data_IF_161899869938
#
_entry.id   IF_161899869938
#
_cell.length_a   1.000
_cell.length_b   1.000
_cell.length_c   1.000
_cell.angle_alpha   90.00
_cell.angle_beta   90.00
_cell.angle_gamma   90.00
#
_symmetry.space_group_name_H-M   'P 1'
#
loop_
_entity.id
_entity.type
_entity.pdbx_description
1 polymer ?
#
# COMPACT_ATOMS: atom_id res chain seq x y z
N UNK A 1 0.19 23.48 17.71
CA UNK A 1 1.34 22.83 18.11
C UNK A 1 0.63 21.52 18.61
N UNK A 2 1.22 20.63 17.58
CA UNK A 2 1.17 18.72 17.18
C UNK A 2 2.23 18.64 17.60
N UNK A 3 2.22 17.38 18.52
CA UNK A 3 3.46 16.36 18.41
C UNK A 3 3.52 15.68 17.24
N UNK A 4 4.25 14.64 16.96
CA UNK A 4 3.92 13.52 16.16
C UNK A 4 4.76 12.53 16.63
N UNK A 5 4.78 10.96 16.49
CA UNK A 5 5.08 9.91 17.20
C UNK A 5 5.41 9.31 16.29
N UNK A 6 6.72 8.57 15.77
CA UNK A 6 6.78 7.57 14.84
C UNK A 6 7.80 6.53 15.54
N UNK A 7 7.47 5.11 15.83
CA UNK A 7 8.52 4.45 16.37
C UNK A 7 9.19 3.65 15.33
N UNK A 8 10.48 3.58 15.24
CA UNK A 8 11.49 2.96 14.01
C UNK A 8 12.14 2.19 14.90
N UNK A 9 12.32 0.80 15.09
CA UNK A 9 13.38 -0.13 15.21
C UNK A 9 13.55 -1.05 14.26
N UNK A 10 15.27 -0.73 13.79
CA UNK A 10 16.30 -1.12 12.85
C UNK A 10 17.69 -1.32 13.68
N UNK A 11 18.57 -1.85 13.04
CA UNK A 11 19.75 -1.92 13.18
C UNK A 11 20.19 -0.53 12.91
N UNK A 12 21.36 0.20 13.80
CA UNK A 12 21.90 1.73 13.66
C UNK A 12 21.82 2.07 12.39
N UNK A 13 21.73 4.00 12.21
CA UNK A 13 21.96 4.95 11.66
C UNK A 13 23.68 5.27 11.36
N UNK A 14 24.39 5.68 10.68
CA UNK A 14 25.75 6.09 10.19
C UNK A 14 25.24 7.95 10.65
N UNK A 15 26.02 8.32 11.77
CA UNK A 15 26.01 10.05 12.01
C UNK A 15 26.33 10.35 11.11
N UNK A 16 25.04 12.16 11.24
CA UNK A 16 25.81 13.03 10.48
C UNK A 16 25.29 14.68 11.13
N UNK A 17 26.86 15.52 11.19
CA UNK A 17 26.37 16.46 11.85
C UNK A 17 25.17 16.81 11.97
N UNK A 18 24.85 18.41 12.70
CA UNK A 18 23.28 18.91 12.57
C UNK A 18 24.22 20.97 11.97
N UNK A 19 24.27 20.95 10.88
CA UNK A 19 24.67 21.94 10.52
C UNK A 19 23.32 23.04 10.80
N UNK A 20 23.50 24.21 11.02
CA UNK A 20 22.52 25.22 11.11
C UNK A 20 21.62 25.85 9.68
N UNK A 21 20.64 26.08 9.15
CA UNK A 21 20.00 25.95 7.97
C UNK A 21 20.93 27.17 6.93
N UNK A 22 21.05 26.70 5.82
CA UNK A 22 22.03 27.51 5.01
C UNK A 22 21.25 28.83 5.00
N UNK A 23 22.00 29.97 5.07
CA UNK A 23 22.22 30.95 4.64
C UNK A 23 22.69 31.29 3.43
N UNK A 24 21.91 31.65 2.69
CA UNK A 24 21.85 31.98 0.92
C UNK A 24 23.17 32.67 0.13
N UNK A 25 24.29 32.12 0.85
CA UNK A 25 25.19 32.36 0.42
C UNK A 25 26.26 31.58 0.05
N UNK A 26 26.77 30.87 -0.27
CA UNK A 26 27.48 29.39 -1.02
C UNK A 26 28.71 28.95 -0.25
N UNK A 27 28.96 27.77 0.42
CA UNK A 27 30.43 27.35 0.08
C UNK A 27 30.02 25.76 0.78
N UNK A 28 30.81 24.91 0.15
CA UNK A 28 30.49 23.29 0.47
C UNK A 28 31.37 23.05 1.41
N UNK A 29 31.32 22.27 2.87
CA UNK A 29 32.88 22.08 3.65
C UNK A 29 32.14 20.38 4.11
N UNK A 30 32.64 19.77 3.23
CA UNK A 30 32.88 18.24 4.06
C UNK A 30 33.82 18.29 5.84
N UNK A 31 33.13 17.63 6.29
CA UNK A 31 33.88 16.93 7.21
C UNK A 31 33.33 15.47 8.06
N UNK A 32 33.70 14.35 8.15
CA UNK A 32 33.94 13.18 9.31
C UNK A 32 34.24 12.82 10.67
N UNK A 33 33.58 12.26 10.94
CA UNK A 33 34.08 11.60 12.41
C UNK A 33 33.32 12.47 13.67
N UNK A 34 32.33 10.68 14.58
CA UNK A 34 32.47 10.43 15.68
C UNK A 34 31.90 10.63 17.49
N UNK A 35 31.29 9.92 17.19
CA UNK A 35 30.88 9.61 19.15
C UNK A 35 29.78 10.21 19.92
N UNK A 36 28.24 9.91 19.31
CA UNK A 36 27.68 9.14 20.83
C UNK A 36 26.67 10.55 21.19
N UNK A 37 25.68 9.96 21.29
CA UNK A 37 23.98 10.41 21.90
C UNK A 37 23.22 11.14 21.69
N UNK A 38 21.62 11.31 20.99
CA UNK A 38 20.51 11.25 21.54
C UNK A 38 20.20 12.32 19.67
N UNK A 39 18.99 11.78 19.75
CA UNK A 39 17.82 12.42 19.11
C UNK A 39 17.41 13.18 18.39
N UNK A 40 17.63 13.33 16.80
CA UNK A 40 16.91 14.17 15.92
C UNK A 40 17.21 12.97 15.09
N UNK A 41 15.99 12.69 14.00
CA UNK A 41 15.75 12.17 12.64
C UNK A 41 15.62 13.58 11.83
N UNK A 42 16.91 14.06 11.63
CA UNK A 42 17.04 14.75 10.25
C UNK A 42 18.37 14.20 9.41
N UNK A 43 17.75 13.59 8.34
CA UNK A 43 18.53 13.18 7.33
C UNK A 43 19.04 14.33 6.54
N UNK A 44 20.52 14.72 6.13
CA UNK A 44 21.01 16.07 5.94
C UNK A 44 21.26 15.84 4.23
N UNK A 45 20.37 17.03 3.62
CA UNK A 45 20.84 17.47 2.00
C UNK A 45 21.49 16.71 1.37
N UNK A 46 21.27 16.17 0.16
CA UNK A 46 21.33 16.29 -0.92
C UNK A 46 20.25 16.83 -1.93
N UNK A 47 20.54 17.67 -2.73
CA UNK A 47 19.37 19.06 -3.41
C UNK A 47 18.01 18.59 -3.27
N UNK A 48 17.33 17.37 -3.47
CA UNK A 48 16.49 17.25 -4.18
C UNK A 48 15.46 16.04 -3.85
N UNK A 49 15.08 15.40 -2.46
CA UNK A 49 14.55 14.45 -1.85
C UNK A 49 14.30 15.29 -0.27
N UNK A 50 12.87 15.47 0.21
CA UNK A 50 13.05 16.07 1.52
C UNK A 50 11.78 15.38 2.24
N UNK A 51 12.65 14.41 2.72
CA UNK A 51 11.22 13.51 4.37
C UNK A 51 11.27 14.95 4.87
N UNK A 52 10.01 15.31 5.13
CA UNK A 52 9.85 16.92 5.95
C UNK A 52 9.25 16.20 7.19
N UNK A 53 9.90 15.88 8.48
CA UNK A 53 9.65 15.96 9.89
C UNK A 53 9.83 17.50 10.34
N UNK A 54 8.77 17.93 11.08
CA UNK A 54 8.45 18.96 11.34
C UNK A 54 9.07 19.78 12.65
N UNK A 55 10.13 20.33 12.20
CA UNK A 55 11.34 21.04 12.94
C UNK A 55 10.46 21.48 14.25
N UNK A 56 9.07 22.17 14.14
CA UNK A 56 8.56 23.01 14.95
C UNK A 56 8.29 22.44 16.52
N UNK A 57 8.78 21.02 16.37
CA UNK A 57 8.30 20.41 18.33
C UNK A 57 9.50 19.30 18.32
N UNK A 58 10.52 19.60 18.62
CA UNK A 58 11.61 19.10 19.62
C UNK A 58 11.74 17.64 20.45
N UNK A 59 10.39 17.18 19.81
CA UNK A 59 9.75 16.36 20.88
C UNK A 59 8.74 14.97 19.45
N UNK A 60 9.66 14.65 18.43
CA UNK A 60 8.69 14.30 17.42
C UNK A 60 9.23 12.65 16.57
N UNK A 61 9.60 11.80 17.52
CA UNK A 61 9.55 10.07 16.78
C UNK A 61 10.78 9.69 18.25
N UNK A 62 10.50 8.06 18.24
CA UNK A 62 11.15 7.18 19.33
C UNK A 62 12.28 6.35 18.40
N UNK A 63 12.92 5.95 18.66
CA UNK A 63 13.87 5.03 18.35
C UNK A 63 14.14 4.47 19.32
N UNK A 64 13.51 2.85 19.63
CA UNK A 64 14.27 2.14 20.58
C UNK A 64 14.64 0.58 20.00
N UNK A 65 15.29 -0.19 21.10
CA UNK A 65 15.90 -1.58 20.11
C UNK A 65 15.36 -2.56 21.24
N UNK A 66 14.51 -2.32 22.18
CA UNK A 66 13.51 -3.13 23.23
C UNK A 66 12.27 -2.65 23.02
N UNK A 67 11.42 -3.48 21.54
CA UNK A 67 9.83 -3.62 21.69
C UNK A 67 8.99 -4.10 22.68
N UNK A 68 9.87 -4.94 24.12
CA UNK A 68 9.05 -5.30 24.93
C UNK A 68 8.32 -4.24 25.90
N UNK A 69 9.13 -3.15 26.18
CA UNK A 69 8.66 -2.14 26.76
C UNK A 69 7.41 -1.02 26.13
N UNK A 70 7.09 -2.08 24.87
CA UNK A 70 5.93 -1.36 24.55
C UNK A 70 4.42 -2.15 23.67
N UNK A 71 5.05 -3.37 23.84
CA UNK A 71 3.82 -4.44 23.36
C UNK A 71 3.34 -5.41 24.66
N UNK A 72 2.76 -5.93 24.52
CA UNK A 72 2.31 -6.73 25.22
C UNK A 72 2.79 -8.49 25.26
N UNK A 73 3.35 -8.21 23.41
CA UNK A 73 4.27 -9.39 23.35
C UNK A 73 5.18 -9.20 22.11
N UNK A 74 6.18 -10.36 22.13
CA UNK A 74 7.84 -10.19 21.85
C UNK A 74 7.39 -11.11 20.18
N UNK A 75 6.52 -11.97 20.17
CA UNK A 75 6.39 -13.05 19.25
C UNK A 75 4.68 -12.83 18.31
N UNK A 76 5.03 -11.20 17.58
CA UNK A 76 3.93 -11.04 16.40
C UNK A 76 4.03 -11.74 15.16
N UNK A 77 3.13 -12.01 14.44
CA UNK A 77 3.38 -12.16 12.73
C UNK A 77 4.59 -12.84 12.68
N UNK A 78 4.72 -14.33 13.54
CA UNK A 78 5.96 -14.85 13.05
C UNK A 78 5.34 -16.36 12.00
N UNK A 79 6.46 -16.57 10.85
CA UNK A 79 6.31 -18.05 10.35
C UNK A 79 6.13 -18.96 10.86
N UNK A 80 4.87 -19.61 10.77
CA UNK A 80 4.61 -20.80 11.24
C UNK A 80 5.50 -22.31 10.80
N UNK A 81 5.61 -22.14 9.56
CA UNK A 81 6.36 -22.86 8.52
C UNK A 81 6.69 -22.24 7.21
N UNK A 82 8.52 -22.53 7.64
CA UNK A 82 9.23 -22.08 6.38
C UNK A 82 9.44 -22.76 5.32
N UNK A 83 8.87 -23.83 5.51
CA UNK A 83 8.87 -23.98 3.97
C UNK A 83 6.91 -23.91 3.18
N UNK A 84 6.28 -23.15 3.97
CA UNK A 84 5.24 -23.09 3.01
C UNK A 84 5.27 -21.03 3.54
N UNK A 85 5.83 -20.53 3.07
CA UNK A 85 6.10 -19.12 3.32
C UNK A 85 4.74 -18.19 3.03
N UNK A 86 3.80 -19.03 2.74
CA UNK A 86 2.41 -18.53 3.02
C UNK A 86 1.29 -18.24 4.40
N UNK A 87 1.93 -19.55 4.84
CA UNK A 87 1.28 -19.65 6.36
C UNK A 87 2.05 -18.95 7.25
N UNK A 88 2.13 -17.29 8.02
CA UNK A 88 2.09 -16.80 9.23
C UNK A 88 1.17 -17.08 10.23
N UNK A 89 1.86 -17.25 11.48
CA UNK A 89 0.50 -17.44 12.77
C UNK A 89 0.61 -16.16 13.32
N UNK A 90 -0.86 -15.11 12.41
CA UNK A 90 -1.27 -14.29 12.93
C UNK A 90 -2.15 -14.01 14.38
N UNK A 91 -2.46 -14.94 15.06
CA UNK A 91 -3.44 -15.05 16.19
C UNK A 91 -3.16 -14.13 17.32
N UNK A 92 -1.83 -13.72 17.26
CA UNK A 92 -1.65 -12.29 17.74
C UNK A 92 -1.29 -11.20 17.47
N UNK A 93 -2.25 -9.82 17.51
CA UNK A 93 -1.64 -8.84 17.18
C UNK A 93 -1.20 -8.06 18.34
N UNK A 94 0.02 -7.26 17.91
CA UNK A 94 0.77 -6.17 18.62
C UNK A 94 -0.29 -4.93 19.70
N UNK A 95 -0.79 -6.27 20.91
CA UNK A 95 -1.10 -4.86 22.16
C UNK A 95 -0.46 -3.82 22.42
N UNK A 96 -0.80 -2.70 22.48
CA UNK A 96 0.62 -1.57 23.40
C UNK A 96 -0.14 -1.80 24.90
N UNK A 97 1.38 -1.89 25.63
CA UNK A 97 0.78 -2.27 27.00
C UNK A 97 1.11 -0.60 27.58
N UNK A 98 1.94 0.42 26.87
CA UNK A 98 2.27 1.42 27.65
C UNK A 98 1.19 2.48 26.77
N UNK A 99 0.49 3.13 27.95
CA UNK A 99 -0.23 3.76 26.95
C UNK A 99 -0.06 5.69 27.81
N UNK A 100 1.41 5.93 27.81
CA UNK A 100 1.72 7.09 28.14
C UNK A 100 2.82 7.77 27.27
N UNK A 101 2.54 7.35 25.33
CA UNK A 101 2.73 7.30 24.47
C UNK A 101 1.63 9.24 24.31
N UNK A 102 0.24 8.99 24.69
CA UNK A 102 -1.04 9.19 24.23
C UNK A 102 -1.05 11.10 25.12
N UNK A 103 0.20 12.04 24.48
CA UNK A 103 -0.47 13.11 24.51
C UNK A 103 -0.89 12.92 22.90
N UNK A 104 -2.01 12.63 22.96
CA UNK A 104 -2.86 12.75 21.41
C UNK A 104 -2.66 14.11 20.93
N UNK A 105 -2.15 13.88 19.67
CA UNK A 105 -1.65 14.88 18.76
C UNK A 105 -3.01 14.96 18.09
N UNK A 106 -3.87 16.38 17.77
CA UNK A 106 -5.10 16.63 17.13
C UNK A 106 -4.33 16.34 16.16
N UNK A 107 -4.63 15.27 15.31
CA UNK A 107 -4.70 14.97 13.42
C UNK A 107 -5.03 16.25 13.03
N UNK A 108 -4.21 16.35 11.85
CA UNK A 108 -4.61 17.10 10.45
C UNK A 108 -5.99 16.79 10.80
N UNK A 109 -6.79 18.08 10.33
CA UNK A 109 -8.55 18.29 10.54
C UNK A 109 -9.08 17.10 9.52
N UNK A 110 -8.05 16.95 7.85
CA UNK A 110 -8.50 15.97 7.33
C UNK A 110 -8.61 14.01 7.42
N UNK A 111 -7.92 13.73 9.06
CA UNK A 111 -8.05 12.34 9.56
C UNK A 111 -8.99 12.17 10.62
N UNK A 112 -9.37 10.90 10.92
CA UNK A 112 -10.35 10.77 11.74
C UNK A 112 -9.21 10.61 13.54
N UNK A 113 -9.55 11.48 14.43
CA UNK A 113 -9.32 11.67 15.83
C UNK A 113 -9.28 10.15 16.13
N UNK A 114 -8.21 9.39 17.00
CA UNK A 114 -8.34 8.22 17.66
C UNK A 114 -7.59 8.57 18.63
N UNK A 115 -7.81 7.62 20.24
CA UNK A 115 -6.80 7.57 21.21
C UNK A 115 -5.65 6.44 21.19
N UNK A 116 -5.58 5.59 20.17
CA UNK A 116 -4.30 4.53 20.02
C UNK A 116 -3.33 4.91 19.24
N UNK A 117 -2.58 4.49 19.13
CA UNK A 117 -1.28 4.83 18.15
C UNK A 117 -1.46 3.52 17.40
N UNK A 118 -1.32 3.49 15.40
CA UNK A 118 -1.01 2.56 15.02
C UNK A 118 -2.63 2.19 14.10
N UNK A 119 -2.63 1.33 13.72
CA UNK A 119 -4.08 0.57 12.75
C UNK A 119 -5.04 0.29 13.70
N UNK A 120 -4.92 -0.22 14.63
CA UNK A 120 -6.01 -0.83 15.59
C UNK A 120 -5.89 -0.34 16.88
N UNK A 121 -6.65 -0.15 17.89
CA UNK A 121 -7.04 0.06 19.03
C UNK A 121 -7.15 -1.09 20.05
N UNK A 122 -7.48 -1.23 21.37
CA UNK A 122 -7.05 -1.97 22.41
C UNK A 122 -8.65 -2.91 22.02
N UNK A 123 -9.83 -1.87 22.13
CA UNK A 123 -11.32 -2.37 22.20
C UNK A 123 -11.37 -3.17 21.14
N UNK A 124 -12.81 -3.85 21.09
CA UNK A 124 -13.18 -4.72 20.02
C UNK A 124 -13.83 -3.79 18.89
N UNK A 125 -14.26 -2.78 18.83
CA UNK A 125 -15.00 -1.92 17.92
C UNK A 125 -13.10 -0.83 17.45
N UNK A 126 -12.27 -0.84 17.70
CA UNK A 126 -11.27 -0.85 17.59
C UNK A 126 -10.84 -1.40 16.26
N UNK A 127 -10.73 -2.72 16.58
CA UNK A 127 -10.33 -3.85 15.58
C UNK A 127 -11.34 -3.77 14.53
N UNK A 128 -11.02 -2.89 13.34
CA UNK A 128 -11.53 -3.45 12.21
C UNK A 128 -11.55 -4.53 11.32
N UNK A 129 -10.68 -5.41 12.38
CA UNK A 129 -10.79 -6.63 11.14
C UNK A 129 -11.73 -7.65 12.07
N UNK A 130 -12.17 -7.76 13.19
CA UNK A 130 -12.53 -8.60 14.06
C UNK A 130 -13.79 -9.00 14.37
N UNK A 131 -14.21 -10.10 14.65
CA UNK A 131 -15.36 -10.61 13.66
C UNK A 131 -15.78 -10.38 12.60
N UNK A 132 -15.14 -10.93 12.12
CA UNK A 132 -15.34 -10.42 10.20
C UNK A 132 -14.94 -11.88 9.57
N UNK A 133 -15.40 -12.21 7.95
CA UNK A 133 -15.12 -12.66 7.06
C UNK A 133 -14.07 -12.16 5.91
N UNK A 134 -14.24 -10.75 5.65
CA UNK A 134 -13.39 -9.70 5.10
C UNK A 134 -11.75 -9.82 5.49
N UNK A 135 -11.59 -9.97 6.45
CA UNK A 135 -9.93 -9.72 6.78
C UNK A 135 -9.53 -11.53 6.81
N UNK A 136 -8.75 -11.63 6.41
CA UNK A 136 -8.39 -13.22 5.83
C UNK A 136 -7.32 -13.38 5.20
N UNK A 137 -5.74 -13.07 5.84
CA UNK A 137 -4.60 -12.86 5.72
C UNK A 137 -3.94 -14.50 5.17
N UNK A 138 -4.63 -15.18 5.26
CA UNK A 138 -4.38 -16.93 5.00
C UNK A 138 -5.27 -17.25 3.52
N UNK A 139 -5.51 -16.67 2.78
CA UNK A 139 -6.29 -17.53 1.66
C UNK A 139 -6.03 -18.42 0.57
N UNK A 140 -4.97 -19.15 1.16
CA UNK A 140 -4.03 -20.09 0.56
C UNK A 140 -5.17 -20.87 0.56
N UNK A 141 -5.72 -21.54 1.56
CA UNK A 141 -6.68 -23.07 1.36
C UNK A 141 -8.21 -22.82 1.55
N UNK A 142 -8.05 -21.59 1.08
CA UNK A 142 -9.74 -21.10 1.09
C UNK A 142 -9.98 -21.75 -0.44
N UNK A 143 -11.84 -22.21 -0.41
CA UNK A 143 -12.24 -23.26 -1.48
C UNK A 143 -13.38 -22.51 -1.94
N UNK A 144 -13.06 -21.79 -3.09
CA UNK A 144 -13.75 -21.07 -3.67
C UNK A 144 -14.70 -21.81 -5.05
N UNK A 145 -14.80 -22.65 -5.12
CA UNK A 145 -15.51 -23.90 -6.34
C UNK A 145 -15.32 -23.29 -7.66
N UNK A 146 -14.06 -22.93 -8.39
CA UNK A 146 -13.92 -22.38 -9.62
C UNK A 146 -14.62 -23.19 -10.08
N UNK A 147 -15.23 -23.23 -11.49
CA UNK A 147 -15.74 -23.82 -12.69
C UNK A 147 -15.45 -22.89 -13.98
N UNK A 148 -14.60 -23.07 -14.91
CA UNK A 148 -14.22 -22.55 -15.85
C UNK A 148 -15.55 -22.69 -17.11
N UNK A 149 -16.52 -23.97 -16.68
CA UNK A 149 -17.55 -24.08 -17.63
C UNK A 149 -18.42 -23.60 -17.73
N UNK A 150 -19.09 -22.93 -16.20
CA UNK A 150 -20.00 -22.60 -16.15
C UNK A 150 -19.59 -20.69 -15.51
N UNK A 151 -18.57 -20.45 -15.20
CA UNK A 151 -18.07 -19.06 -15.00
C UNK A 151 -18.66 -18.12 -16.19
N UNK A 152 -18.91 -17.21 -16.12
CA UNK A 152 -19.18 -15.58 -17.45
C UNK A 152 -17.82 -15.34 -17.52
N UNK A 153 -17.57 -15.61 -18.89
CA UNK A 153 -16.65 -15.44 -19.49
C UNK A 153 -16.55 -14.00 -19.32
N UNK A 154 -15.56 -12.47 -19.39
CA UNK A 154 -15.47 -11.56 -19.49
C UNK A 154 -14.51 -11.17 -20.30
N UNK A 155 -14.37 -10.37 -21.54
CA UNK A 155 -13.44 -9.97 -22.10
C UNK A 155 -13.84 -8.60 -23.04
N UNK A 156 -12.33 -8.01 -23.38
CA UNK A 156 -12.62 -7.03 -24.57
C UNK A 156 -13.07 -5.83 -23.60
N UNK A 157 -14.71 -5.62 -23.76
CA UNK A 157 -15.23 -4.14 -23.05
C UNK A 157 -16.48 -4.47 -22.63
N UNK A 158 -16.66 -3.79 -21.47
CA UNK A 158 -17.85 -3.29 -20.50
C UNK A 158 -18.33 -1.78 -21.31
N UNK A 159 -19.00 -2.23 -22.14
CA UNK A 159 -19.94 -1.20 -22.76
C UNK A 159 -20.99 -0.37 -22.63
N UNK A 160 -21.70 -1.26 -21.55
CA UNK A 160 -22.74 -1.08 -20.67
C UNK A 160 -23.34 -1.56 -19.01
N UNK A 161 -23.81 -0.64 -18.83
CA UNK A 161 -24.42 -0.91 -17.42
C UNK A 161 -24.10 -2.15 -16.56
N UNK A 162 -23.71 -2.88 -15.95
CA UNK A 162 -23.79 -4.44 -15.79
C UNK A 162 -23.78 -4.42 -14.03
N UNK A 163 -24.38 -6.05 -13.22
CA UNK A 163 -24.35 -5.97 -12.77
C UNK A 163 -23.79 -7.75 -12.81
N UNK A 164 -23.15 -7.91 -11.43
CA UNK A 164 -22.04 -9.30 -11.34
C UNK A 164 -22.95 -9.43 -9.72
N UNK A 165 -23.67 -10.85 -9.84
CA UNK A 165 -24.26 -11.50 -8.50
C UNK A 165 -23.50 -12.23 -7.87
N UNK A 166 -23.61 -12.80 -6.61
CA UNK A 166 -22.77 -13.63 -5.69
C UNK A 166 -23.20 -14.81 -6.04
N UNK A 167 -24.51 -15.05 -6.86
CA UNK A 167 -24.77 -16.52 -7.71
C UNK A 167 -24.11 -17.15 -9.13
N UNK A 168 -23.16 -16.59 -9.16
CA UNK A 168 -22.42 -16.43 -10.54
C UNK A 168 -21.15 -16.47 -10.00
N UNK A 169 -19.72 -16.81 -10.89
CA UNK A 169 -18.67 -16.81 -10.54
C UNK A 169 -17.72 -15.75 -12.41
N UNK A 170 -17.21 -15.18 -12.38
CA UNK A 170 -17.05 -13.97 -12.86
C UNK A 170 -15.70 -14.06 -13.33
N UNK A 171 -15.01 -14.38 -14.64
CA UNK A 171 -13.57 -14.79 -15.05
C UNK A 171 -13.20 -13.44 -16.21
N UNK A 172 -12.33 -13.03 -16.07
CA UNK A 172 -11.64 -11.58 -16.78
C UNK A 172 -10.42 -12.54 -17.31
N UNK A 173 -10.42 -12.18 -19.02
CA UNK A 173 -9.89 -13.23 -19.90
C UNK A 173 -9.01 -11.85 -20.13
N UNK A 174 -7.45 -11.82 -20.38
CA UNK A 174 -7.14 -10.42 -20.91
C UNK A 174 -7.27 -9.65 -20.21
N UNK A 175 -7.16 -8.40 -21.12
CA UNK A 175 -7.67 -6.59 -20.56
C UNK A 175 -8.67 -6.57 -20.45
N UNK A 176 -9.59 -6.33 -19.95
CA UNK A 176 -10.86 -5.86 -19.89
C UNK A 176 -11.36 -4.69 -19.55
N UNK A 177 -11.92 -3.52 -20.04
CA UNK A 177 -12.07 -2.32 -20.29
C UNK A 177 -13.51 -1.95 -19.99
N UNK A 178 -13.59 -1.04 -18.80
CA UNK A 178 -15.10 -0.40 -18.69
C UNK A 178 -15.36 0.84 -19.29
N UNK A 179 -15.99 0.97 -20.64
CA UNK A 179 -16.16 2.30 -20.81
C UNK A 179 -16.38 3.50 -20.39
N UNK A 180 -15.73 4.93 -20.47
CA UNK A 180 -16.75 6.10 -20.17
C UNK A 180 -18.28 5.67 -19.89
N UNK A 181 -18.39 6.73 -19.00
CA UNK A 181 -20.34 6.27 -18.42
C UNK A 181 -20.40 5.20 -18.34
N UNK A 182 -20.16 4.07 -18.30
CA UNK A 182 -20.12 3.02 -18.04
C UNK A 182 -20.28 2.81 -16.31
N UNK A 183 -21.20 1.93 -15.40
CA UNK A 183 -20.89 1.72 -14.47
C UNK A 183 -20.98 -0.06 -13.81
N UNK A 184 -20.13 -0.64 -13.86
CA UNK A 184 -19.85 -2.00 -13.31
C UNK A 184 -20.48 -1.93 -11.63
N UNK A 185 -21.64 -2.63 -11.42
CA UNK A 185 -22.28 -2.84 -10.20
C UNK A 185 -21.69 -4.55 -9.80
N UNK A 186 -20.93 -4.48 -9.11
CA UNK A 186 -20.99 -5.89 -8.12
C UNK A 186 -21.45 -5.88 -6.32
N UNK A 187 -22.23 -7.31 -6.42
CA UNK A 187 -22.54 -7.23 -5.34
C UNK A 187 -21.95 -8.01 -4.24
N UNK A 188 -22.19 -7.61 -2.74
CA UNK A 188 -21.29 -8.54 -1.46
C UNK A 188 -21.27 -10.06 -2.02
N UNK A 189 -20.12 -10.39 -1.21
CA UNK A 189 -20.17 -11.83 -1.77
C UNK A 189 -20.12 -12.64 -2.80
N UNK A 190 -19.59 -11.60 -3.65
CA UNK A 190 -19.92 -12.00 -5.42
C UNK A 190 -17.80 -12.46 -5.29
N UNK A 191 -17.49 -13.57 -6.30
CA UNK A 191 -16.03 -14.11 -6.30
C UNK A 191 -15.79 -13.42 -7.77
N UNK A 192 -14.66 -12.76 -8.02
CA UNK A 192 -14.47 -12.38 -9.31
C UNK A 192 -12.88 -13.67 -9.83
N UNK A 193 -12.82 -13.95 -10.78
CA UNK A 193 -11.39 -14.16 -11.06
C UNK A 193 -10.74 -13.90 -11.93
N UNK A 194 -9.57 -13.71 -12.18
CA UNK A 194 -8.14 -13.64 -12.63
C UNK A 194 -7.65 -14.73 -13.80
N UNK A 195 -7.82 -14.37 -15.08
CA UNK A 195 -7.30 -15.54 -15.84
C UNK A 195 -5.36 -15.46 -15.97
N UNK A 196 -5.14 -16.65 -15.45
CA UNK A 196 -3.84 -16.68 -15.57
C UNK A 196 -3.16 -16.64 -16.88
N UNK A 197 -2.18 -15.41 -17.29
CA UNK A 197 -1.85 -15.92 -18.55
C UNK A 197 -0.42 -14.86 -18.19
N UNK A 198 0.21 -14.51 -19.47
CA UNK A 198 1.49 -13.84 -19.46
C UNK A 198 1.34 -12.59 -20.54
N UNK A 199 1.27 -11.29 -20.27
CA UNK A 199 1.86 -9.91 -20.70
C UNK A 199 -0.01 -9.86 -20.79
N UNK A 200 -0.63 -9.33 -21.96
CA UNK A 200 -1.73 -9.62 -22.32
C UNK A 200 -3.16 -10.27 -22.05
N UNK A 201 -2.79 -11.46 -22.24
CA UNK A 201 -3.58 -12.47 -21.79
C UNK A 201 -3.57 -12.48 -20.25
N UNK A 202 -3.20 -11.52 -19.37
CA UNK A 202 -2.80 -11.77 -17.84
C UNK A 202 -4.58 -11.21 -17.48
N UNK A 203 -5.50 -11.91 -16.76
CA UNK A 203 -6.85 -10.98 -16.59
C UNK A 203 -6.59 -9.77 -16.21
N UNK A 204 -7.05 -8.36 -16.31
CA UNK A 204 -7.25 -7.35 -15.57
C UNK A 204 -8.36 -6.61 -15.89
N UNK A 205 -8.97 -6.28 -14.83
CA UNK A 205 -9.92 -5.20 -15.14
C UNK A 205 -9.67 -3.54 -14.74
N UNK A 206 -9.68 -3.04 -15.70
CA UNK A 206 -9.56 -1.75 -16.37
C UNK A 206 -10.82 -0.93 -16.23
N UNK A 207 -10.69 0.10 -15.43
CA UNK A 207 -11.81 0.83 -15.27
C UNK A 207 -11.53 2.21 -16.11
N UNK A 208 -11.24 2.88 -16.96
CA UNK A 208 -10.93 3.56 -17.85
C UNK A 208 -11.52 5.48 -17.59
N UNK A 209 -11.27 6.15 -17.56
CA UNK A 209 -11.87 7.38 -17.46
C UNK A 209 -12.91 7.58 -17.68
N UNK A 210 -13.72 7.93 -16.67
CA UNK A 210 -15.40 8.62 -16.53
C UNK A 210 -15.77 7.18 -16.47
N UNK A 211 -15.76 6.04 -16.35
CA UNK A 211 -16.00 4.86 -16.07
C UNK A 211 -16.33 4.58 -14.38
N UNK A 212 -17.15 4.05 -13.72
CA UNK A 212 -17.27 3.68 -12.48
C UNK A 212 -17.54 2.39 -11.88
N UNK A 213 -17.28 1.84 -10.70
CA UNK A 213 -17.45 1.01 -10.20
C UNK A 213 -18.62 0.80 -8.72
N UNK A 214 -19.28 0.34 -8.32
CA UNK A 214 -19.83 0.14 -7.30
C UNK A 214 -20.47 -0.99 -6.59
N UNK A 215 -19.52 -1.53 -5.64
CA UNK A 215 -18.53 -3.03 -5.36
C UNK A 215 -18.58 -2.84 -3.79
N UNK A 216 -19.66 -2.71 -3.24
CA UNK A 216 -19.67 -2.40 -1.53
C UNK A 216 -19.62 -3.61 -1.10
N UNK A 217 -18.55 -4.93 -0.75
CA UNK A 217 -19.27 -5.71 -0.01
C UNK A 217 -19.70 -5.53 1.62
N UNK A 218 -19.74 -6.56 2.71
CA UNK A 218 -19.93 -6.40 3.90
C UNK A 218 -19.27 -7.13 4.66
N UNK A 219 -18.74 -6.77 5.99
CA UNK A 219 -17.64 -7.88 7.26
C UNK A 219 -18.19 -9.26 6.38
N UNK A 220 -19.23 -9.37 6.23
CA UNK A 220 -19.52 -10.76 6.33
C UNK A 220 -19.50 -11.36 5.08
N UNK A 221 -19.81 -10.65 3.97
CA UNK A 221 -19.74 -10.90 2.07
C UNK A 221 -19.19 -10.38 1.74
N UNK A 222 -17.61 -9.85 2.21
CA UNK A 222 -16.86 -9.50 1.38
C UNK A 222 -16.74 -9.78 -0.58
N UNK A 223 -16.31 -9.05 -0.99
CA UNK A 223 -15.99 -9.24 -2.23
C UNK A 223 -14.88 -9.47 -2.45
N UNK A 224 -14.32 -10.42 -3.56
CA UNK A 224 -13.18 -11.04 -3.28
C UNK A 224 -12.27 -10.99 -5.17
N UNK A 225 -11.37 -10.60 -4.90
CA UNK A 225 -10.87 -11.15 -6.28
C UNK A 225 -9.90 -11.60 -6.57
N UNK A 226 -9.42 -12.87 -7.59
CA UNK A 226 -8.45 -13.96 -7.04
C UNK A 226 -8.36 -14.71 -8.14
N UNK A 227 -6.74 -15.28 -8.54
CA UNK A 227 -6.63 -16.46 -9.58
C UNK A 227 -7.59 -17.71 -9.43
N UNK A 228 -7.51 -18.03 -10.84
CA UNK A 228 -8.25 -19.31 -11.17
C UNK A 228 -7.30 -20.63 -10.80
N UNK A 229 -6.40 -20.60 -9.47
CA UNK A 229 -5.66 -22.08 -9.01
C UNK A 229 -6.29 -22.64 -7.83
N UNK A 230 -6.27 -23.58 -8.08
CA UNK A 230 -7.01 -24.46 -6.49
C UNK A 230 -6.64 -24.23 -5.64
N UNK A 231 -7.36 -24.42 -4.53
CA UNK A 231 -6.42 -24.49 -2.80
C UNK A 231 -5.39 -25.27 -2.70
N UNK A 232 -4.81 -24.37 -2.09
CA UNK A 232 -3.36 -24.78 -1.98
C UNK A 232 -2.03 -24.54 -3.53
N UNK A 233 -2.73 -24.46 -4.33
CA UNK A 233 -1.85 -24.46 -5.40
C UNK A 233 -2.16 -22.86 -6.04
N UNK A 234 -1.55 -21.96 -4.94
CA UNK A 234 -1.63 -20.49 -5.41
C UNK A 234 -0.43 -19.55 -5.17
N UNK A 235 -0.28 -18.64 -6.00
CA UNK A 235 1.12 -18.75 -5.79
C UNK A 235 0.98 -16.65 -6.22
N UNK A 236 1.92 -16.32 -5.77
CA UNK A 236 1.30 -14.50 -6.37
C UNK A 236 1.67 -14.43 -8.10
N UNK A 237 1.24 -13.50 -8.75
CA UNK A 237 1.12 -13.24 -9.64
C UNK A 237 0.56 -14.24 -10.29
N UNK A 238 -0.68 -14.44 -10.27
CA UNK A 238 -1.71 -15.25 -10.75
C UNK A 238 -2.69 -14.85 -11.91
N UNK A 239 -2.78 -13.71 -11.58
CA UNK A 239 -3.22 -12.39 -12.45
C UNK A 239 -3.49 -11.23 -12.19
N UNK A 240 -3.26 -9.77 -13.37
CA UNK A 240 -2.96 -8.76 -13.36
C UNK A 240 -3.01 -7.80 -12.11
N UNK A 241 -4.73 -8.03 -12.06
CA UNK A 241 -4.97 -6.99 -11.07
C UNK A 241 -6.67 -6.06 -11.17
N UNK A 242 -6.37 -4.84 -10.62
CA UNK A 242 -7.66 -3.83 -10.75
C UNK A 242 -7.30 -2.55 -11.58
N UNK A 243 -7.74 -1.91 -12.44
CA UNK A 243 -6.54 -0.63 -12.51
C UNK A 243 -7.49 0.56 -12.70
N UNK A 244 -7.67 1.37 -11.87
CA UNK A 244 -8.43 3.09 -11.83
C UNK A 244 -7.74 3.82 -12.30
N UNK A 245 -8.54 4.62 -13.74
CA UNK A 245 -8.08 5.75 -14.54
C UNK A 245 -8.71 6.91 -14.06
N UNK A 246 -8.62 8.12 -13.40
CA UNK A 246 -8.97 9.35 -13.44
C UNK A 246 -8.87 10.16 -13.68
N UNK A 247 -9.23 11.19 -13.46
CA UNK A 247 -8.53 12.77 -13.97
C UNK A 247 -8.23 13.95 -13.20
N UNK A 248 -7.61 13.23 -11.74
CA UNK A 248 -6.94 14.31 -11.50
C UNK A 248 -6.06 14.54 -11.26
N UNK A 249 -5.15 15.48 -10.82
CA UNK A 249 -4.16 16.35 -11.19
C UNK A 249 -2.55 14.90 -11.18
N UNK A 250 -1.68 15.51 -11.87
CA UNK A 250 -0.20 13.88 -11.54
C UNK A 250 0.56 14.97 -12.54
N UNK A 251 2.22 14.80 -12.07
CA UNK A 251 2.97 15.34 -12.49
C UNK A 251 3.71 15.45 -13.56
N UNK A 252 2.68 14.11 -14.34
CA UNK A 252 3.55 12.98 -15.73
C UNK A 252 2.22 14.05 -17.27
N UNK A 253 1.33 14.34 -17.02
CA UNK A 253 0.37 14.92 -17.85
C UNK A 253 -0.89 14.57 -17.68
N UNK A 254 -1.90 14.72 -18.94
CA UNK A 254 -3.16 14.90 -18.52
C UNK A 254 -3.43 13.68 -19.37
N UNK A 255 -2.92 12.75 -20.40
CA UNK A 255 -3.11 11.71 -21.21
C UNK A 255 -2.05 10.57 -21.28
N UNK A 256 -1.59 10.40 -20.22
CA UNK A 256 -0.39 9.46 -19.79
C UNK A 256 -1.18 8.14 -19.78
N UNK A 257 -0.47 7.10 -20.76
CA UNK A 257 -0.82 5.50 -20.46
C UNK A 257 -0.10 5.29 -19.45
N UNK A 258 -1.03 4.81 -18.83
CA UNK A 258 -0.60 3.87 -17.19
C UNK A 258 0.05 2.61 -18.13
N UNK A 259 1.23 2.39 -17.12
CA UNK A 259 1.67 1.22 -17.51
C UNK A 259 1.01 -0.36 -17.36
N UNK A 260 1.51 -1.27 -18.27
CA UNK A 260 0.71 -2.53 -18.38
C UNK A 260 0.03 -2.78 -18.97
N UNK A 261 -1.14 -2.08 -19.71
CA UNK A 261 -2.09 -1.23 -20.27
C UNK A 261 -1.71 -1.41 -21.76
N UNK A 262 -2.62 -1.84 -22.45
CA UNK A 262 -2.92 -2.01 -24.15
C UNK A 262 -3.98 -2.19 -24.68
N UNK A 263 -4.73 -1.01 -24.70
CA UNK A 263 -5.99 -0.99 -25.52
C UNK A 263 -5.96 -0.94 -26.93
N UNK A 264 -6.82 -1.23 -27.33
CA UNK A 264 -7.43 -1.14 -29.48
C UNK A 264 -8.04 0.12 -29.44
N UNK A 265 -8.58 0.90 -28.49
CA UNK A 265 -9.31 2.44 -28.80
C UNK A 265 -8.40 3.81 -27.87
N UNK A 266 -8.67 4.68 -28.42
CA UNK A 266 -7.70 5.60 -27.96
C UNK A 266 -7.32 6.20 -27.33
N UNK A 267 -8.75 6.45 -25.86
CA UNK A 267 -8.76 6.58 -24.93
C UNK A 267 -8.68 5.47 -23.71
N UNK A 268 -8.14 4.35 -24.24
CA UNK A 268 -7.98 3.31 -23.17
C UNK A 268 -6.94 3.41 -22.24
N UNK A 269 -6.48 3.24 -21.05
CA UNK A 269 -5.43 2.92 -20.26
C UNK A 269 -4.73 4.40 -20.39
N UNK A 270 -5.83 5.53 -20.80
CA UNK A 270 -5.26 6.65 -20.40
C UNK A 270 -5.67 7.12 -18.92
N UNK A 271 -5.05 7.91 -18.45
CA UNK A 271 -4.98 8.58 -16.66
C UNK A 271 -4.64 10.39 -16.80
N UNK A 272 -4.68 11.13 -16.01
CA UNK A 272 -4.12 12.44 -15.73
C UNK A 272 -5.58 13.30 -16.57
N UNK A 273 -5.53 14.54 -15.83
CA UNK A 273 -6.56 15.68 -15.92
C UNK A 273 -6.57 16.65 -14.84
N UNK A 274 -7.41 17.53 -14.61
CA UNK A 274 -7.42 18.67 -13.68
C UNK A 274 -8.63 18.80 -12.67
N UNK A 275 -9.24 17.41 -12.74
CA UNK A 275 -10.62 17.53 -12.00
C UNK A 275 -9.74 16.16 -10.62
N UNK A 276 -9.29 17.32 -9.49
CA UNK A 276 -9.59 16.86 -8.45
C UNK A 276 -10.76 16.24 -7.62
N UNK A 277 -11.74 15.73 -8.10
CA UNK A 277 -13.00 15.72 -7.15
C UNK A 277 -13.94 14.76 -8.48
N UNK A 278 -13.24 14.36 -9.24
CA UNK A 278 -13.63 13.12 -10.09
C UNK A 278 -13.66 11.77 -9.12
N UNK A 279 -14.51 11.00 -10.14
CA UNK A 279 -14.89 9.99 -8.79
C UNK A 279 -14.97 8.90 -9.46
N UNK A 280 -13.92 7.13 -9.69
CA UNK A 280 -14.26 6.29 -10.56
C UNK A 280 -15.08 5.47 -9.32
N UNK A 281 -16.01 5.80 -8.32
CA UNK A 281 -17.39 5.55 -7.42
C UNK A 281 -16.98 4.92 -5.88
N UNK A 282 -17.29 4.10 -5.56
CA UNK A 282 -17.38 3.79 -4.68
C UNK A 282 -17.08 2.07 -4.33
N UNK A 283 -16.12 1.30 -3.34
CA UNK A 283 -16.07 0.15 -3.27
C UNK A 283 -15.52 -0.09 -1.94
N UNK A 284 -15.76 -0.72 -1.22
CA UNK A 284 -15.45 -1.47 -0.22
C UNK A 284 -15.37 -3.63 0.87
N UNK A 285 -14.53 -3.62 1.51
CA UNK A 285 -14.80 -4.86 2.25
C UNK A 285 -14.24 -5.27 0.46
N UNK A 286 -12.74 -5.13 0.16
CA UNK A 286 -12.58 -6.00 -1.02
C UNK A 286 -11.28 -6.95 -0.18
N UNK A 287 -10.90 -7.93 -0.86
CA UNK A 287 -9.78 -9.06 -0.40
C UNK A 287 -9.49 -9.30 -2.01
N UNK A 288 -8.58 -8.89 -2.54
CA UNK A 288 -7.78 -8.93 -3.45
C UNK A 288 -6.37 -9.77 -3.85
N UNK A 289 -6.41 -10.71 -3.64
CA UNK A 289 -5.76 -12.28 -4.45
C UNK A 289 -4.64 -12.75 -4.64
N UNK A 290 -3.41 -12.92 -4.67
CA UNK A 290 -2.63 -13.34 -5.59
C UNK A 290 -2.60 -12.77 -6.94
N UNK A 291 -2.66 -11.30 -6.99
CA UNK A 291 -2.67 -10.28 -8.34
C UNK A 291 -1.37 -9.91 -8.35
N UNK A 292 -0.94 -8.90 -9.09
CA UNK A 292 0.25 -8.33 -9.33
C UNK A 292 1.37 -9.22 -9.98
N UNK A 293 1.66 -8.62 -11.78
CA UNK A 293 2.02 -9.16 -12.88
C UNK A 293 2.68 -8.02 -13.70
N UNK A 294 4.05 -8.39 -14.00
CA UNK A 294 4.93 -7.98 -14.78
C UNK A 294 4.39 -8.19 -16.39
N UNK A 295 3.50 -7.33 -17.40
CA UNK A 295 2.90 -7.57 -18.25
C UNK A 295 4.18 -7.72 -19.58
N UNK A 296 5.16 -6.95 -19.07
CA UNK A 296 6.38 -6.63 -20.30
C UNK A 296 7.42 -6.69 -19.14
N UNK A 297 8.67 -6.56 -19.42
CA UNK A 297 9.93 -6.49 -18.32
C UNK A 297 9.97 -4.94 -18.39
N UNK A 298 9.74 -4.85 -17.07
CA UNK A 298 9.22 -3.01 -16.96
C UNK A 298 8.40 -2.64 -17.12
N UNK A 299 7.41 -3.34 -17.24
CA UNK A 299 6.06 -2.79 -17.30
C UNK A 299 4.89 -3.66 -16.59
N UNK A 300 5.03 -3.12 -15.21
CA UNK A 300 3.92 -4.14 -14.23
C UNK A 300 2.68 -3.82 -14.07
N UNK A 301 1.62 -4.26 -13.51
CA UNK A 301 0.13 -3.81 -13.36
C UNK A 301 0.22 -4.53 -11.94
N UNK A 302 -0.12 -3.67 -10.44
CA UNK A 302 -0.11 -4.17 -9.44
C UNK A 302 -1.21 -4.87 -8.97
N UNK A 303 -1.74 -5.40 -8.00
CA UNK A 303 -3.01 -5.58 -7.15
C UNK A 303 -4.03 -5.05 -7.32
N UNK A 304 -3.87 -3.86 -6.95
CA UNK A 304 -4.68 -2.84 -7.27
C UNK A 304 -3.76 -1.21 -8.13
N UNK A 305 -3.76 -0.86 -8.91
CA UNK A 305 -3.15 -0.05 -9.22
C UNK A 305 -4.34 1.72 -9.46
N UNK A 306 -3.58 2.93 -8.99
CA UNK A 306 -4.56 4.18 -9.39
C UNK A 306 -3.82 5.52 -10.07
N UNK A 307 -4.44 5.46 -11.48
CA UNK A 307 -3.84 6.53 -11.88
C UNK A 307 -5.01 7.83 -12.19
N UNK A 308 -4.18 8.89 -11.24
CA UNK A 308 -5.19 9.84 -10.91
C UNK A 308 -6.67 9.71 -10.66
N UNK A 309 -6.44 9.19 -9.94
CA UNK A 309 -8.07 8.91 -9.03
C UNK A 309 -8.31 10.03 -8.28
N UNK A 310 -9.23 10.47 -8.30
CA UNK A 310 -9.95 11.19 -7.63
C UNK A 310 -10.09 11.22 -6.25
N UNK A 311 -10.42 12.32 -5.45
CA UNK A 311 -10.90 12.77 -4.11
C UNK A 311 -12.67 12.42 -3.67
N UNK A 312 -13.25 12.27 -5.13
CA UNK A 312 -14.70 11.87 -5.46
C UNK A 312 -14.84 10.66 -5.22
N UNK A 313 -13.56 9.68 -5.25
CA UNK A 313 -13.69 8.08 -5.16
C UNK A 313 -13.95 8.03 -3.96
N UNK A 314 -14.88 6.71 -3.49
CA UNK A 314 -14.59 6.24 -1.88
C UNK A 314 -14.42 4.97 -1.70
N UNK A 315 -13.49 4.76 -1.41
CA UNK A 315 -12.56 3.55 -0.88
C UNK A 315 -12.16 3.07 0.50
N UNK A 316 -12.61 1.77 1.38
CA UNK A 316 -12.39 1.73 2.59
C UNK A 316 -12.21 0.14 2.42
N UNK A 317 -11.80 -0.10 3.69
CA UNK A 317 -11.75 -2.19 4.17
C UNK A 317 -11.12 -2.69 2.87
N UNK A 318 -9.42 -2.70 2.63
CA UNK A 318 -9.29 -3.34 1.25
C UNK A 318 -7.64 -4.15 1.77
N UNK A 319 -8.06 -5.17 1.59
CA UNK A 319 -6.80 -6.42 1.97
C UNK A 319 -6.40 -6.71 0.75
N UNK A 320 -5.10 -6.23 0.46
CA UNK A 320 -4.45 -7.52 -0.13
C UNK A 320 -3.16 -8.22 0.04
N UNK A 321 -3.18 -10.05 -0.53
CA UNK A 321 -2.68 -11.02 0.09
C UNK A 321 -1.98 -11.31 -1.03
N UNK A 322 -0.79 -11.67 -0.58
CA UNK A 322 0.37 -12.21 -1.62
C UNK A 322 0.38 -11.83 -2.93
N UNK A 323 0.70 -10.60 -3.54
CA UNK A 323 0.96 -9.20 -4.37
C UNK A 323 2.33 -9.89 -5.12
N UNK A 324 1.95 -10.15 -6.45
CA UNK A 324 2.88 -10.56 -7.42
C UNK A 324 3.83 -9.42 -7.62
N UNK A 325 3.72 -8.38 -7.38
CA UNK A 325 4.20 -7.01 -7.53
C UNK A 325 3.55 -5.96 -6.12
N UNK A 326 4.05 -4.75 -6.56
CA UNK A 326 3.41 -4.14 -5.37
C UNK A 326 1.96 -4.40 -4.91
N UNK A 327 1.30 -4.10 -4.07
CA UNK A 327 0.25 -4.15 -3.22
C UNK A 327 -0.91 -3.30 -3.46
N UNK A 328 -0.64 -2.31 -3.75
CA UNK A 328 -0.98 -0.93 -4.34
C UNK A 328 -0.14 0.39 -4.49
N UNK A 329 -0.06 0.65 -5.75
CA UNK A 329 0.28 1.96 -6.21
C UNK A 329 -0.57 3.14 -6.83
N UNK A 330 -0.15 4.13 -6.87
CA UNK A 330 -0.56 5.36 -6.88
C UNK A 330 0.54 6.19 -8.18
N UNK A 331 -0.04 6.45 -9.35
CA UNK A 331 0.40 7.45 -10.07
C UNK A 331 -0.17 8.66 -9.95
N UNK A 332 0.02 9.16 -9.44
CA UNK A 332 -1.19 10.98 -8.92
C UNK A 332 -2.24 11.06 -8.38
N UNK A 333 -3.03 11.73 -8.47
CA UNK A 333 -4.28 11.78 -8.12
C UNK A 333 -4.35 12.10 -6.18
N UNK A 334 -6.09 12.00 -5.75
CA UNK A 334 -6.06 12.48 -4.42
C UNK A 334 -6.96 11.65 -3.92
N UNK A 335 -6.85 10.17 -3.87
CA UNK A 335 -8.30 9.91 -3.48
C UNK A 335 -7.51 9.47 -2.17
N UNK A 336 -8.34 9.80 -1.09
CA UNK A 336 -8.89 8.94 0.54
C UNK A 336 -8.86 8.26 0.63
N UNK A 337 -7.80 7.11 1.22
CA UNK A 337 -8.39 5.78 1.46
C UNK A 337 -8.27 5.38 3.17
N UNK A 338 -9.55 4.35 3.46
CA UNK A 338 -8.86 4.38 5.23
C UNK A 338 -9.51 2.01 4.86
N UNK A 339 -8.49 2.16 6.34
CA UNK A 339 -8.59 0.75 6.69
C UNK A 339 -7.89 -0.33 5.72
N UNK A 340 -6.81 -0.27 5.35
CA UNK A 340 -5.92 -0.80 4.45
C UNK A 340 -4.99 -1.87 5.09
N UNK A 341 -5.17 -2.78 4.51
CA UNK A 341 -4.19 -4.01 4.53
C UNK A 341 -3.37 -4.57 3.53
N UNK A 342 -2.30 -4.94 4.05
CA UNK A 342 -1.27 -5.54 3.08
C UNK A 342 -0.71 -7.00 3.54
N UNK A 343 -0.88 -8.21 3.39
CA UNK A 343 0.05 -9.37 3.45
C UNK A 343 0.78 -9.98 2.54
N UNK A 344 1.77 -10.20 2.75
CA UNK A 344 2.84 -11.13 1.67
C UNK A 344 3.16 -10.81 0.24
N UNK A 345 3.23 -9.39 0.39
CA UNK A 345 3.46 -8.67 -0.52
C UNK A 345 4.91 -9.34 -1.13
N UNK A 346 5.25 -8.77 -2.61
CA UNK A 346 6.43 -8.90 -3.08
C UNK A 346 6.95 -8.14 -3.08
N UNK A 347 6.99 -6.86 -4.30
CA UNK A 347 7.59 -5.67 -4.12
C UNK A 347 6.95 -4.91 -3.22
N UNK A 348 6.92 -3.43 -3.33
CA UNK A 348 6.29 -2.66 -2.09
C UNK A 348 4.85 -2.71 -1.76
N UNK A 349 4.38 -2.68 -0.42
CA UNK A 349 3.35 -2.86 0.19
C UNK A 349 2.30 -1.51 -0.33
N UNK A 350 2.49 0.02 -0.16
CA UNK A 350 2.51 0.58 -1.02
C UNK A 350 3.17 1.71 -1.60
N UNK A 351 2.97 1.94 -3.31
CA UNK A 351 4.13 2.97 -3.86
C UNK A 351 3.04 3.99 -4.16
N UNK A 352 3.65 5.38 -4.00
CA UNK A 352 2.89 6.57 -4.09
C UNK A 352 3.93 7.53 -5.08
N UNK A 353 3.62 7.68 -6.03
CA UNK A 353 4.32 8.30 -6.95
C UNK A 353 3.33 9.24 -7.89
N UNK A 354 3.80 10.09 -8.73
CA UNK A 354 3.45 11.20 -9.89
C UNK A 354 2.53 12.03 -9.39
N UNK A 355 2.91 12.58 -8.44
CA UNK A 355 2.27 13.55 -7.66
C UNK A 355 0.88 13.38 -6.91
N UNK A 356 0.80 12.23 -6.27
CA UNK A 356 -0.17 11.75 -5.11
C UNK A 356 -0.03 12.81 -4.25
N UNK A 357 -1.51 12.78 -3.86
CA UNK A 357 -1.63 14.10 -2.54
C UNK A 357 -2.67 14.05 -1.67
N UNK A 358 -3.40 12.43 -1.85
CA UNK A 358 -4.65 12.06 -0.93
C UNK A 358 -4.00 11.41 0.40
N UNK A 359 -4.65 11.06 1.12
CA UNK A 359 -4.80 10.63 2.63
C UNK A 359 -5.07 8.89 2.83
N UNK A 360 -4.34 8.55 3.33
CA UNK A 360 -4.27 6.75 4.08
C UNK A 360 -4.19 7.41 5.75
N UNK A 361 -5.97 5.86 6.29
CA UNK A 361 -5.52 5.95 7.50
C UNK A 361 -5.77 4.55 7.82
N UNK A 362 -5.63 3.94 8.97
CA UNK A 362 -6.05 2.56 9.27
C UNK A 362 -5.31 1.90 8.56
N UNK A 363 -3.47 1.37 8.48
CA UNK A 363 -2.85 1.16 7.48
C UNK A 363 -2.28 -0.16 8.04
N UNK A 364 -2.29 -1.21 7.84
CA UNK A 364 -2.09 -2.53 8.70
C UNK A 364 -0.90 -3.14 7.14
N UNK A 365 0.05 -3.33 7.57
CA UNK A 365 0.92 -3.68 6.81
C UNK A 365 2.08 -4.94 7.40
N UNK A 366 2.18 -6.51 6.82
CA UNK A 366 2.64 -7.35 6.80
C UNK A 366 3.82 -7.81 5.72
N UNK A 367 5.16 -8.35 6.17
CA UNK A 367 5.69 -8.40 5.15
C UNK A 367 5.78 -9.70 4.95
N UNK A 368 6.54 -10.31 3.62
CA UNK A 368 7.17 -11.83 3.84
C UNK A 368 8.52 -11.51 4.23
N UNK A 369 8.77 -12.40 4.88
CA UNK A 369 10.28 -12.41 5.62
C UNK A 369 11.51 -12.81 4.61
N UNK A 370 11.09 -13.92 3.11
CA UNK A 370 11.72 -15.14 3.01
C UNK A 370 11.53 -14.40 1.14
N UNK A 371 10.34 -13.55 0.90
CA UNK A 371 10.40 -12.81 -0.11
C UNK A 371 10.30 -11.48 -0.26
N UNK A 372 11.19 -10.98 -1.31
CA UNK A 372 11.00 -9.34 -1.85
C UNK A 372 11.61 -9.12 -3.79
N UNK A 373 11.30 -8.18 -4.01
CA UNK A 373 11.18 -8.51 -5.31
C UNK A 373 13.09 -8.05 -5.77
N UNK A 374 13.36 -8.24 -7.36
CA UNK A 374 14.70 -7.95 -7.48
C UNK A 374 14.82 -6.00 -7.64
N UNK A 375 14.17 -5.25 -7.58
CA UNK A 375 13.97 -3.70 -7.32
C UNK A 375 14.63 -3.53 -6.04
N UNK A 376 13.99 -4.30 -4.88
CA UNK A 376 14.12 -4.43 -3.87
C UNK A 376 13.08 -3.88 -2.93
N UNK A 377 12.45 -4.41 -1.60
CA UNK A 377 10.83 -4.33 -1.44
C UNK A 377 10.80 -3.51 -0.20
N UNK A 378 9.93 -2.04 -0.18
CA UNK A 378 9.39 -1.58 0.92
C UNK A 378 8.20 -1.42 0.77
N UNK A 379 8.29 -1.19 2.55
CA UNK A 379 6.47 -1.08 3.13
C UNK A 379 5.99 -0.18 2.25
N UNK A 380 6.50 1.58 2.46
CA UNK A 380 6.25 2.35 1.49
C UNK A 380 7.59 2.92 0.71
N UNK A 381 7.07 3.10 -0.78
CA UNK A 381 7.80 3.74 -1.49
C UNK A 381 7.01 4.87 -2.02
N UNK A 382 8.24 5.75 -1.95
CA UNK A 382 7.07 7.19 -1.89
C UNK A 382 8.01 8.60 -2.71
N UNK A 383 7.66 8.16 -4.34
CA UNK A 383 8.29 9.25 -5.48
C UNK A 383 8.11 10.10 -5.37
N UNK A 384 8.14 10.94 -6.72
CA UNK A 384 7.42 12.15 -7.12
C UNK A 384 7.57 12.44 -8.82
N UNK A 385 8.76 12.98 -8.69
CA UNK A 385 9.40 13.34 -10.49
C UNK A 385 10.74 13.00 -10.53
N UNK A 386 10.98 12.70 -11.92
CA UNK A 386 12.54 12.74 -12.11
C UNK A 386 13.46 13.95 -12.28
N UNK A 387 12.54 15.38 -12.34
CA UNK A 387 12.64 16.12 -12.29
C UNK A 387 12.15 17.10 -11.18
N UNK A 388 12.90 17.61 -10.47
CA UNK A 388 12.83 18.73 -8.68
C UNK A 388 11.76 19.82 -8.94
N UNK A 389 11.05 19.97 -8.59
CA UNK A 389 10.00 20.96 -8.10
C UNK A 389 8.92 20.78 -8.91
N UNK A 390 8.55 19.55 -9.72
CA UNK A 390 7.82 19.41 -10.93
C UNK A 390 6.24 18.90 -9.86
N UNK A 391 5.42 20.08 -10.21
CA UNK A 391 3.80 20.31 -9.41
C UNK A 391 3.14 19.32 -9.97
N UNK A 392 2.00 18.73 -9.84
CA UNK A 392 1.56 18.21 -7.77
C UNK A 392 2.70 17.80 -8.00
N UNK A 393 3.85 18.24 -6.86
CA UNK A 393 4.61 17.42 -5.55
C UNK A 393 4.12 16.01 -5.14
N UNK A 394 4.35 14.74 -4.89
CA UNK A 394 3.55 13.89 -3.96
C UNK A 394 3.83 14.15 -2.64
N UNK A 395 3.00 14.07 -1.86
CA UNK A 395 2.83 15.03 -1.02
C UNK A 395 1.72 13.43 -0.07
N UNK A 396 2.75 12.77 0.32
CA UNK A 396 1.76 11.20 0.81
C UNK A 396 1.01 11.21 2.33
N UNK A 397 -0.11 11.82 2.82
CA UNK A 397 -0.04 11.51 3.83
C UNK A 397 -0.58 10.34 4.61
N UNK A 398 0.04 9.61 5.55
CA UNK A 398 -0.87 8.44 6.63
C UNK A 398 -0.78 8.52 7.56
N UNK A 399 -1.78 8.03 8.42
CA UNK A 399 -1.56 8.18 9.66
C UNK A 399 -2.80 6.30 10.19
N UNK A 400 -1.92 6.80 11.40
CA UNK A 400 -2.65 5.09 11.97
C UNK A 400 -2.08 4.06 11.15
N UNK A 401 -0.71 3.73 10.77
CA UNK A 401 -0.54 3.08 10.30
C UNK A 401 0.88 1.65 11.17
N UNK A 402 0.28 0.71 11.01
CA UNK A 402 1.12 -0.35 11.99
C UNK A 402 1.63 -1.27 10.94
N UNK A 403 3.26 -1.32 10.48
CA UNK A 403 4.20 -1.88 9.73
C UNK A 403 4.80 -2.56 10.47
N UNK A 404 5.02 -4.21 10.04
CA UNK A 404 5.62 -5.22 10.39
C UNK A 404 6.72 -5.85 9.33
N UNK A 405 8.08 -5.56 9.32
CA UNK A 405 9.21 -6.00 8.60
C UNK A 405 10.17 -7.29 9.45
N UNK A 406 10.85 -7.87 8.51
CA UNK A 406 11.45 -9.00 9.21
C UNK A 406 11.81 -9.58 10.26
N UNK A 407 12.16 -8.61 11.18
CA UNK A 407 13.67 -8.10 11.63
C UNK A 407 12.69 -8.78 13.03
N UNK A 408 11.81 -8.38 13.41
CA UNK A 408 10.63 -8.32 14.27
C UNK A 408 9.85 -9.63 14.35
N UNK A 409 9.62 -10.25 12.89
CA UNK A 409 8.58 -11.66 12.54
C UNK A 409 10.23 -12.69 13.16
N UNK A 410 11.24 -12.53 12.78
CA UNK A 410 12.30 -13.26 12.83
C UNK A 410 13.36 -13.42 14.54
N UNK A 411 13.13 -12.82 15.21
CA UNK A 411 13.70 -12.71 16.43
C UNK A 411 13.30 -13.77 17.17
N UNK A 412 14.75 -14.09 17.92
CA UNK A 412 15.01 -14.99 18.68
C UNK A 412 14.45 -16.17 17.63
N UNK A 413 14.74 -16.40 16.60
CA UNK A 413 14.89 -17.04 15.19
C UNK A 413 16.78 -17.53 14.70
N UNK A 414 16.87 -18.53 14.23
CA UNK A 414 17.40 -19.00 13.82
C UNK A 414 17.55 -18.60 11.32
N UNK A 415 16.84 -18.28 11.50
CA UNK A 415 16.38 -17.68 10.42
C UNK A 415 16.58 -16.82 9.77
N UNK A 416 16.80 -16.66 8.63
CA UNK A 416 17.50 -14.82 7.92
C UNK A 416 16.47 -14.70 6.88
N UNK A 417 16.12 -13.37 6.72
CA UNK A 417 15.27 -12.84 5.87
C UNK A 417 15.90 -12.72 4.40
N UNK A 418 15.26 -11.92 3.49
CA UNK A 418 15.58 -12.07 2.31
C UNK A 418 15.94 -10.65 2.25
N UNK A 419 17.54 -10.58 1.88
CA UNK A 419 18.59 -9.27 1.74
C UNK A 419 18.05 -8.18 0.73
N UNK A 420 16.82 -8.64 -0.10
CA UNK A 420 16.44 -7.80 -1.20
C UNK A 420 15.15 -6.50 0.06
N UNK A 421 15.11 -6.98 0.90
CA UNK A 421 13.81 -6.63 1.70
C UNK A 421 14.63 -4.91 2.45
N UNK A 422 14.35 -3.72 1.69
CA UNK A 422 14.80 -2.32 1.99
C UNK A 422 14.57 -1.85 3.13
N UNK A 423 13.52 -0.86 3.10
CA UNK A 423 13.07 0.02 4.29
C UNK A 423 11.67 -0.25 4.87
N UNK A 424 11.39 0.34 5.92
CA UNK A 424 9.77 0.82 5.95
C UNK A 424 9.36 1.26 5.70
N UNK A 425 10.20 2.96 5.28
CA UNK A 425 9.58 4.06 4.99
C UNK A 425 11.09 4.47 3.55
N UNK A 426 10.81 4.21 2.45
CA UNK A 426 11.69 5.07 1.50
C UNK A 426 10.87 6.20 1.16
N UNK A 427 11.64 7.23 0.78
CA UNK A 427 11.29 8.76 -0.03
C UNK A 427 12.18 9.26 -1.03
N UNK A 428 12.03 9.11 -1.86
CA UNK A 428 12.95 9.94 -2.95
C UNK A 428 12.66 10.88 -4.23
N UNK A 429 13.23 11.09 -5.02
CA UNK A 429 12.58 12.42 -6.11
C UNK A 429 11.58 13.23 -5.77
N UNK A 430 11.81 13.97 -4.77
CA UNK A 430 11.31 15.28 -4.38
C UNK A 430 9.74 15.00 -3.65
N UNK A 431 9.79 13.40 -3.45
CA UNK A 431 8.40 13.38 -2.45
C UNK A 431 8.36 13.92 -1.26
N UNK A 432 7.78 13.92 -0.88
CA UNK A 432 7.49 14.46 0.89
C UNK A 432 6.11 13.17 1.18
N UNK A 433 7.06 12.55 2.39
CA UNK A 433 5.83 11.93 3.10
C UNK A 433 5.32 12.24 4.53
N UNK A 434 4.46 12.31 5.03
CA UNK A 434 3.97 12.54 6.54
C UNK A 434 3.36 11.60 6.91
N UNK A 435 3.72 11.17 8.15
CA UNK A 435 3.49 9.66 8.91
C UNK A 435 3.26 10.08 10.50
N UNK A 436 1.89 10.00 10.56
CA UNK A 436 1.21 10.33 11.90
C UNK A 436 1.01 9.18 12.56
N UNK A 437 0.77 9.38 14.39
CA UNK A 437 0.27 8.38 14.96
C UNK A 437 0.72 6.96 14.43
N UNK A 438 2.16 6.74 13.54
CA UNK A 438 2.46 5.41 13.44
C UNK A 438 3.64 4.56 14.02
N UNK A 439 3.65 3.35 13.69
CA UNK A 439 4.44 2.14 14.11
C UNK A 439 5.13 1.47 13.34
N UNK A 440 6.32 1.31 13.16
CA UNK A 440 6.92 0.77 12.03
C UNK A 440 8.01 -0.25 12.83
N UNK A 441 8.09 -1.29 12.45
CA UNK A 441 8.62 -2.70 13.48
C UNK A 441 9.61 -3.44 12.71
N UNK A 442 10.95 -3.59 12.82
CA UNK A 442 11.76 -4.91 12.11
C UNK A 442 11.98 -4.91 10.88
N UNK A 443 12.52 -3.52 10.35
CA UNK A 443 13.26 -3.45 9.07
C UNK A 443 14.56 -3.50 9.26
N UNK A 444 15.04 -3.69 8.33
CA UNK A 444 16.81 -3.79 7.82
C UNK A 444 16.87 -1.56 8.00
N UNK A 445 16.07 -1.20 7.45
CA UNK A 445 15.94 -0.11 7.51
C UNK A 445 14.63 0.82 8.00
N UNK A 446 14.65 1.51 8.96
CA UNK A 446 13.74 1.60 9.53
C UNK A 446 12.81 2.54 8.51
N UNK A 447 13.60 4.12 8.15
CA UNK A 447 13.42 4.85 7.30
C UNK A 447 14.02 5.28 5.99
N UNK A 448 14.37 5.59 5.06
CA UNK A 448 15.54 6.58 3.88
C UNK A 448 14.84 7.41 2.90
N UNK A 449 15.63 8.13 2.87
CA UNK A 449 15.62 9.21 1.68
C UNK A 449 17.08 8.97 0.54
N UNK A 450 16.70 8.47 -0.04
CA UNK A 450 18.07 7.80 -0.80
C UNK A 450 18.56 9.32 -1.98
#
# INVERSE_FOLDING_TARGET
MLCMLILVLGQSCEEIEILDPPDNTGNVVQTSTGDSDALGIYFGLNETATLFVDPASSETYLVDDDVSKYFSNTSFARPSNVSVPNNLDLDQFPLLINEDFLDVVKTDPVFETTSYVGAFGSTMSEKWYSDSNWFNLDPQDVVYNFDKNTAVKVEGYIEQNTTWTKDKQYLILGQVFVKDGVTLTIEPGTVVFGNKGTGVEAGVLIFNRGSKINANGTPEEPIVFTGTADAGERTRGQWGGVVFLGRAPNNKGDDILIEGIQGDEADDGLFGGNDETDSSGTFSFWRVEYAGIAITPGNEVNSITYGSVGSGTTAHHILITAAGDDAMEWFGGKINMSYIATYNTLDDDLDMDSGFSGTLQYVYIVRNPYAADESGANAFEISSSDAVNTEPITRAQIANATVVGPLYQLDGTDLVYDRLINAGLSSNNDARAYIYNSIILGFPVGAQNP
#
